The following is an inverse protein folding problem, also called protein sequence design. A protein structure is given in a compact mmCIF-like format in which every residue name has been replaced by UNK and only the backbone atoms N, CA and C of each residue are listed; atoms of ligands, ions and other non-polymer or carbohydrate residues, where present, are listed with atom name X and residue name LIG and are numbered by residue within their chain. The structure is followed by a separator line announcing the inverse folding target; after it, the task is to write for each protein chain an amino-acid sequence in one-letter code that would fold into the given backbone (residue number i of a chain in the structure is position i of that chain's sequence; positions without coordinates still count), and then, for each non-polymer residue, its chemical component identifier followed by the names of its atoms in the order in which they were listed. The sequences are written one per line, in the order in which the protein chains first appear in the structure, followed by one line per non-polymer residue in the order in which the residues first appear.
data_IF_414139718203
#
_entry.id   IF_414139718203
#
_cell.length_a   1.000
_cell.length_b   1.000
_cell.length_c   1.000
_cell.angle_alpha   90.00
_cell.angle_beta   90.00
_cell.angle_gamma   90.00
#
_symmetry.space_group_name_H-M   'P 1'
#
loop_
_entity.id
_entity.type
_entity.pdbx_description
1 polymer ?
#
# COMPACT_ATOMS: atom_id res chain seq x y z
N UNK A 1 10.03 -18.26 17.96
CA UNK A 1 10.72 -17.95 16.34
C UNK A 1 9.97 -18.09 15.20
N UNK A 2 9.18 -19.54 14.99
CA UNK A 2 8.66 -19.97 13.67
C UNK A 2 7.41 -18.83 13.11
N UNK A 3 6.82 -18.18 14.29
CA UNK A 3 5.21 -17.23 13.77
C UNK A 3 6.26 -15.96 12.81
N UNK A 4 7.27 -15.52 13.58
CA UNK A 4 7.65 -14.33 13.14
C UNK A 4 8.06 -14.82 11.84
N UNK A 5 9.24 -15.66 11.50
CA UNK A 5 9.85 -15.78 10.48
C UNK A 5 8.33 -16.37 9.11
N UNK A 6 7.56 -17.37 10.09
CA UNK A 6 7.22 -17.24 8.79
C UNK A 6 5.91 -16.46 7.75
N UNK A 7 5.63 -14.99 9.00
CA UNK A 7 4.93 -13.74 8.14
C UNK A 7 5.98 -12.78 8.00
N UNK A 8 7.20 -12.32 8.36
CA UNK A 8 7.88 -11.42 8.16
C UNK A 8 9.41 -11.80 8.12
N UNK A 9 9.53 -13.02 7.86
CA UNK A 9 10.38 -14.08 6.63
C UNK A 9 10.71 -14.16 5.79
N UNK A 10 11.40 -14.77 5.02
CA UNK A 10 11.76 -14.96 3.62
C UNK A 10 10.37 -15.84 3.49
N UNK A 11 9.83 -17.27 3.97
CA UNK A 11 8.81 -17.24 3.55
C UNK A 11 7.30 -16.52 3.01
N UNK A 12 7.27 -15.73 4.03
CA UNK A 12 6.42 -14.60 3.60
C UNK A 12 6.12 -14.01 2.51
N UNK A 13 7.04 -13.52 1.90
CA UNK A 13 7.83 -13.10 0.84
C UNK A 13 6.52 -12.80 -0.10
N UNK A 14 6.06 -14.19 -0.81
CA UNK A 14 4.84 -14.49 -2.00
C UNK A 14 3.44 -13.60 -1.30
N UNK A 15 2.82 -14.03 -0.14
CA UNK A 15 1.82 -13.53 0.37
C UNK A 15 1.66 -12.24 0.81
N UNK A 16 2.90 -11.53 0.94
CA UNK A 16 3.10 -10.21 1.18
C UNK A 16 3.11 -9.63 -0.43
N UNK A 17 3.89 -9.90 -1.55
CA UNK A 17 3.65 -9.22 -2.42
C UNK A 17 2.66 -9.33 -3.13
N UNK A 18 1.48 -10.71 -3.33
CA UNK A 18 0.43 -11.06 -4.04
C UNK A 18 -0.78 -9.82 -2.77
N UNK A 19 -0.54 -9.76 -1.55
CA UNK A 19 -1.58 -8.52 -0.48
C UNK A 19 -0.87 -7.24 -1.02
N UNK A 20 -0.12 -6.68 -1.96
CA UNK A 20 0.72 -5.39 -2.10
C UNK A 20 -0.16 -5.17 -3.73
N UNK A 21 0.01 -6.23 -4.25
CA UNK A 21 -0.90 -6.47 -5.68
C UNK A 21 -2.43 -6.25 -5.45
N UNK A 22 -2.73 -6.89 -4.41
CA UNK A 22 -4.15 -6.89 -4.91
C UNK A 22 -4.51 -5.42 -3.71
N UNK A 23 -3.72 -4.84 -2.90
CA UNK A 23 -3.97 -3.63 -2.49
C UNK A 23 -3.93 -2.36 -3.91
N UNK A 24 -3.02 -2.94 -4.46
CA UNK A 24 -2.65 -1.45 -5.52
C UNK A 24 -3.96 -1.96 -6.70
N UNK A 25 -4.47 -2.90 -6.92
CA UNK A 25 -5.15 -3.07 -7.99
C UNK A 25 -6.46 -2.75 -7.08
N UNK A 26 -7.14 -2.84 -5.58
CA UNK A 26 -8.24 -2.00 -5.07
C UNK A 26 -8.35 -0.87 -5.11
N UNK A 27 -6.88 0.29 -5.34
CA UNK A 27 -6.79 1.47 -4.88
C UNK A 27 -7.28 1.63 -6.64
N UNK A 28 -6.70 1.05 -7.47
CA UNK A 28 -6.78 1.57 -9.11
C UNK A 28 -8.02 1.55 -9.74
N UNK A 29 -8.91 0.56 -9.08
CA UNK A 29 -10.26 0.36 -9.15
C UNK A 29 -11.57 1.32 -8.39
N UNK A 30 -10.80 1.52 -6.97
CA UNK A 30 -11.87 2.22 -6.27
C UNK A 30 -11.60 3.88 -6.64
N UNK A 31 -10.22 4.49 -6.67
CA UNK A 31 -10.29 6.22 -6.79
C UNK A 31 -10.96 6.15 -8.22
N UNK A 32 -10.79 5.61 -9.45
CA UNK A 32 -11.35 6.52 -10.63
C UNK A 32 -12.86 5.86 -10.27
N UNK A 33 -13.40 5.23 -9.94
CA UNK A 33 -14.99 4.69 -9.97
C UNK A 33 -15.65 6.27 -9.52
N UNK A 34 -15.05 6.81 -8.23
CA UNK A 34 -15.73 7.94 -7.83
C UNK A 34 -15.95 9.22 -8.53
N UNK A 35 -14.67 9.49 -9.21
CA UNK A 35 -14.45 10.42 -10.16
C UNK A 35 -15.37 10.32 -11.63
N UNK A 36 -15.47 8.79 -11.93
CA UNK A 36 -16.19 7.99 -12.95
C UNK A 36 -18.06 8.65 -12.54
N UNK A 37 -18.48 7.89 -11.45
CA UNK A 37 -19.66 8.21 -10.84
C UNK A 37 -20.39 9.73 -10.77
N UNK A 38 -19.36 10.74 -10.33
CA UNK A 38 -19.81 12.11 -10.25
C UNK A 38 -19.90 12.50 -11.99
N UNK A 39 -19.19 12.32 -12.84
CA UNK A 39 -19.03 12.66 -14.01
C UNK A 39 -20.46 12.29 -15.07
N UNK A 40 -20.42 11.35 -14.63
CA UNK A 40 -21.57 10.20 -15.29
C UNK A 40 -22.92 11.29 -14.44
N UNK A 41 -22.95 11.54 -13.54
CA UNK A 41 -24.56 12.25 -12.97
C UNK A 41 -24.62 13.72 -13.37
N UNK A 42 -23.73 13.99 -14.21
CA UNK A 42 -23.36 15.64 -14.89
C UNK A 42 -23.28 16.58 -13.04
N UNK A 43 -22.90 16.07 -12.36
CA UNK A 43 -22.36 17.02 -11.16
C UNK A 43 -21.64 17.64 -11.42
N UNK A 44 -20.75 17.59 -12.02
CA UNK A 44 -19.44 18.31 -13.15
C UNK A 44 -19.35 19.57 -13.12
N UNK A 45 -20.77 19.74 -13.85
CA UNK A 45 -20.78 20.83 -14.41
C UNK A 45 -21.82 22.22 -13.23
N UNK A 46 -22.90 21.48 -12.32
CA UNK A 46 -23.13 22.07 -11.29
C UNK A 46 -22.18 22.93 -10.41
N UNK A 47 -21.10 21.63 -10.20
CA UNK A 47 -20.17 21.75 -8.66
C UNK A 47 -18.53 23.11 -9.59
N UNK A 48 -18.53 22.83 -10.95
CA UNK A 48 -17.58 23.96 -11.33
C UNK A 48 -18.50 25.73 -11.36
N UNK A 49 -19.29 25.47 -11.36
CA UNK A 49 -19.92 26.81 -11.84
C UNK A 49 -19.91 27.47 -10.12
N UNK A 50 -19.77 27.24 -8.94
CA UNK A 50 -19.55 27.23 -7.63
C UNK A 50 -17.69 28.14 -7.39
N UNK A 51 -17.36 29.13 -7.05
CA UNK A 51 -16.50 29.61 -7.01
C UNK A 51 -15.17 28.86 -5.94
N UNK A 52 -16.19 28.24 -4.78
CA UNK A 52 -15.71 27.24 -3.89
C UNK A 52 -15.67 25.80 -4.26
N UNK A 53 -16.70 25.72 -5.01
CA UNK A 53 -17.13 24.01 -5.36
C UNK A 53 -15.82 23.34 -5.48
N UNK A 54 -15.08 23.69 -7.02
CA UNK A 54 -13.77 23.08 -6.88
C UNK A 54 -12.72 22.84 -6.38
N UNK A 55 -12.57 23.46 -5.18
CA UNK A 55 -11.11 23.08 -4.20
C UNK A 55 -11.78 22.69 -3.39
N UNK A 56 -13.71 22.63 -2.74
CA UNK A 56 -14.21 21.75 -1.82
C UNK A 56 -14.05 20.58 -2.19
N UNK A 57 -14.07 20.08 -3.92
CA UNK A 57 -14.71 18.57 -4.11
C UNK A 57 -13.07 18.31 -4.24
N UNK A 58 -12.15 18.64 -4.40
CA UNK A 58 -11.11 17.90 -4.72
C UNK A 58 -10.02 17.72 -3.02
N UNK A 59 -10.46 18.41 -2.26
CA UNK A 59 -10.65 18.26 -0.58
C UNK A 59 -11.01 16.74 -0.16
N UNK A 60 -12.79 16.45 -0.30
CA UNK A 60 -13.30 15.35 -0.56
C UNK A 60 -12.80 14.40 -0.88
N UNK A 61 -12.38 14.34 -2.09
CA UNK A 61 -11.87 12.97 -3.42
C UNK A 61 -10.27 13.14 -2.44
N UNK A 62 -9.64 13.47 -2.31
CA UNK A 62 -8.57 13.55 -1.28
C UNK A 62 -8.70 13.08 -0.13
N UNK A 63 -9.55 13.26 0.92
CA UNK A 63 -9.66 12.40 2.35
C UNK A 63 -10.74 11.10 1.54
N UNK A 64 -11.89 11.16 0.69
CA UNK A 64 -12.02 9.88 0.18
C UNK A 64 -11.19 8.62 -0.14
N UNK A 65 -9.81 9.23 -0.77
CA UNK A 65 -8.66 8.70 -1.51
C UNK A 65 -7.72 7.58 -0.18
N UNK A 66 -7.48 9.14 0.96
CA UNK A 66 -6.99 8.92 2.10
C UNK A 66 -7.82 7.30 3.24
N UNK A 67 -9.51 7.50 3.18
CA UNK A 67 -9.80 6.97 3.97
C UNK A 67 -9.95 5.13 3.31
N UNK A 68 -9.71 5.50 2.28
CA UNK A 68 -9.79 3.76 1.09
C UNK A 68 -8.51 3.51 1.49
N UNK A 69 -7.17 4.28 1.51
CA UNK A 69 -5.67 3.81 1.71
C UNK A 69 -5.77 3.27 3.43
N UNK A 70 -6.15 3.94 4.04
CA UNK A 70 -6.07 3.26 5.94
C UNK A 70 -7.22 2.21 5.72
N UNK A 71 -8.39 2.20 5.05
CA UNK A 71 -9.34 1.05 5.14
C UNK A 71 -8.58 -0.08 4.65
N UNK A 72 -8.18 -0.56 3.56
CA UNK A 72 -7.05 -1.12 2.81
C UNK A 72 -5.79 -1.53 4.06
N UNK A 73 -5.26 -0.73 4.00
CA UNK A 73 -3.67 -0.61 5.81
C UNK A 73 -4.26 -1.46 6.82
N UNK A 74 -5.63 -1.22 7.26
CA UNK A 74 -6.00 -2.04 8.21
C UNK A 74 -6.54 -3.25 8.11
N UNK A 75 -7.06 -3.91 7.46
CA UNK A 75 -7.36 -4.73 6.81
C UNK A 75 -6.02 -5.97 6.59
N UNK A 76 -5.13 -5.45 5.66
CA UNK A 76 -4.13 -6.41 5.50
C UNK A 76 -3.45 -6.35 6.80
N UNK A 77 -3.00 -5.47 7.43
CA UNK A 77 -2.48 -5.31 8.82
C UNK A 77 -3.34 -6.35 10.21
N UNK A 78 -4.53 -6.17 9.87
CA UNK A 78 -5.21 -6.67 10.55
C UNK A 78 -5.13 -8.27 10.79
N UNK A 79 -5.17 -8.29 9.69
CA UNK A 79 -5.41 -9.90 8.90
C UNK A 79 -3.74 -10.69 9.15
N UNK A 80 -2.51 -9.51 9.28
CA UNK A 80 -1.04 -10.20 9.69
C UNK A 80 -1.07 -10.68 11.06
N UNK A 81 -1.36 -9.31 12.09
CA UNK A 81 -1.67 -9.51 13.35
C UNK A 81 -2.69 -10.68 13.79
N UNK A 82 -3.66 -11.02 12.99
CA UNK A 82 -4.38 -12.06 13.48
C UNK A 82 -3.75 -13.60 12.97
N UNK A 83 -3.00 -13.55 11.67
CA UNK A 83 -2.14 -14.65 11.89
C UNK A 83 -1.19 -14.93 12.81
N UNK A 84 -0.41 -13.64 12.79
CA UNK A 84 0.10 -13.74 13.94
C UNK A 84 -0.12 -14.66 15.53
N UNK A 85 -0.67 -13.96 15.72
CA UNK A 85 -1.64 -14.23 16.94
C UNK A 85 -2.28 -16.21 16.85
N UNK A 86 -2.94 -16.73 15.68
CA UNK A 86 -3.33 -17.64 15.54
C UNK A 86 -2.13 -18.87 15.37
N UNK A 87 -0.91 -18.36 14.87
CA UNK A 87 0.06 -19.14 14.59
C UNK A 87 0.88 -19.47 16.10
N UNK A 88 0.48 -18.93 17.58
CA UNK A 88 1.06 -18.92 18.64
C UNK A 88 1.71 -17.97 18.95
N UNK A 89 1.98 -16.95 18.31
CA UNK A 89 2.69 -15.74 18.38
C UNK A 89 2.59 -14.87 19.42
N UNK A 90 3.70 -15.13 20.41
CA UNK A 90 3.54 -14.02 21.94
C UNK A 90 3.68 -12.61 21.79
N UNK A 91 3.44 -11.88 22.32
CA UNK A 91 3.56 -10.06 22.26
C UNK A 91 5.17 -10.41 23.26
N UNK A 92 5.31 -11.32 24.33
CA UNK A 92 6.39 -11.09 25.17
C UNK A 92 7.91 -11.27 24.68
N UNK A 93 8.08 -11.35 22.70
CA UNK A 93 9.22 -11.39 22.21
C UNK A 93 9.57 -10.22 21.54
N UNK A 94 8.60 -9.32 21.46
CA UNK A 94 8.27 -7.61 21.16
C UNK A 94 9.66 -6.86 21.90
N UNK A 95 9.78 -6.71 22.82
CA UNK A 95 11.33 -6.27 23.72
C UNK A 95 12.64 -6.77 22.79
N UNK A 96 12.74 -7.88 22.62
CA UNK A 96 13.95 -8.95 22.28
C UNK A 96 14.28 -7.85 20.97
N UNK A 97 15.56 -7.99 20.63
CA UNK A 97 16.01 -7.42 19.35
C UNK A 97 16.35 -8.17 18.19
N UNK A 98 16.35 -7.42 17.58
CA UNK A 98 15.63 -7.72 15.73
C UNK A 98 16.89 -8.73 15.72
N UNK A 99 17.84 -8.74 16.07
CA UNK A 99 19.79 -9.12 15.73
C UNK A 99 19.23 -11.06 16.23
N UNK A 100 18.42 -11.06 17.38
CA UNK A 100 17.85 -12.33 17.77
C UNK A 100 17.19 -13.44 16.99
N UNK A 101 16.72 -12.84 15.86
CA UNK A 101 15.97 -13.36 14.88
C UNK A 101 16.90 -14.03 13.65
N UNK A 102 17.29 -15.53 13.58
CA UNK A 102 18.36 -15.91 13.44
C UNK A 102 18.49 -15.57 11.38
N UNK A 103 16.98 -15.33 10.92
CA UNK A 103 17.39 -14.63 9.55
C UNK A 103 17.61 -13.16 8.72
N UNK A 104 17.53 -12.46 9.97
CA UNK A 104 17.75 -11.03 9.62
C UNK A 104 19.36 -10.87 9.31
N UNK A 105 19.06 -10.14 8.39
CA UNK A 105 21.36 -10.24 8.12
C UNK A 105 21.23 -8.63 8.86
N UNK A 106 22.09 -8.44 9.40
CA UNK A 106 23.19 -8.00 10.52
C UNK A 106 22.92 -6.36 10.40
N UNK A 107 22.18 -5.56 9.69
CA UNK A 107 22.20 -4.54 9.58
C UNK A 107 20.82 -3.42 10.01
N UNK A 108 20.51 -4.29 10.79
CA UNK A 108 19.17 -3.39 11.61
C UNK A 108 20.01 -3.51 13.13
N UNK A 109 21.26 -4.13 13.43
CA UNK A 109 21.96 -3.79 14.67
C UNK A 109 21.15 -3.71 16.26
N UNK A 110 20.89 -3.26 16.98
CA UNK A 110 20.50 -3.23 18.66
C UNK A 110 18.87 -3.06 18.16
N UNK A 111 18.02 -3.24 17.34
CA UNK A 111 16.93 -2.16 17.55
C UNK A 111 15.81 -3.20 18.11
N UNK A 112 14.97 -2.42 19.08
CA UNK A 112 14.05 -3.95 19.69
C UNK A 112 13.05 -3.95 18.38
N UNK A 113 12.50 -5.09 18.08
CA UNK A 113 11.90 -5.77 17.43
C UNK A 113 10.67 -4.88 17.33
N UNK A 114 9.79 -4.42 18.27
CA UNK A 114 8.84 -3.34 17.77
C UNK A 114 8.54 -2.24 17.15
N UNK A 115 10.15 -1.60 17.35
CA UNK A 115 10.33 -0.51 16.86
C UNK A 115 10.46 -0.77 15.07
N UNK A 116 11.04 -1.83 14.39
CA UNK A 116 11.00 -2.72 13.48
C UNK A 116 9.50 -2.81 12.99
N UNK A 117 8.40 -3.53 13.72
CA UNK A 117 7.39 -3.57 13.61
C UNK A 117 6.56 -2.34 12.69
N UNK A 118 6.85 -0.83 14.00
CA UNK A 118 6.05 -0.06 13.92
C UNK A 118 6.33 0.79 12.39
N UNK A 119 7.87 0.78 12.15
CA UNK A 119 8.40 1.26 10.98
C UNK A 119 7.75 0.39 9.99
N UNK A 120 7.73 -0.85 10.12
CA UNK A 120 7.26 -1.88 8.78
C UNK A 120 5.97 -1.10 7.64
N UNK A 121 5.13 -1.43 9.36
CA UNK A 121 3.63 -0.88 8.91
C UNK A 121 3.23 0.93 8.88
N UNK A 122 4.17 1.46 9.23
CA UNK A 122 4.39 3.12 9.24
C UNK A 122 4.88 3.19 7.43
N UNK A 123 5.65 2.36 7.16
CA UNK A 123 5.98 2.78 5.93
C UNK A 123 5.16 2.06 4.78
N UNK A 124 4.45 0.84 4.79
CA UNK A 124 3.51 0.37 4.18
C UNK A 124 2.72 1.43 3.90
N UNK A 125 2.18 2.39 4.96
CA UNK A 125 0.80 3.08 4.71
C UNK A 125 1.45 4.28 4.09
N UNK A 126 2.68 4.41 3.99
CA UNK A 126 3.13 5.73 3.25
C UNK A 126 3.38 5.32 2.06
N UNK A 127 3.39 4.19 1.32
CA UNK A 127 3.67 3.74 0.57
C UNK A 127 2.14 3.28 -0.28
N UNK A 128 1.01 3.04 0.15
CA UNK A 128 -0.14 3.35 -0.05
C UNK A 128 -1.30 4.59 -0.26
N UNK A 129 -0.59 5.27 0.14
CA UNK A 129 -0.91 6.48 0.28
C UNK A 129 0.14 7.61 -0.65
N UNK A 130 0.92 7.42 -1.22
CA UNK A 130 1.81 7.41 -2.01
C UNK A 130 0.88 7.04 -3.58
N UNK A 131 0.92 5.61 -3.47
CA UNK A 131 0.16 4.92 -5.08
C UNK A 131 -0.99 5.69 -4.59
N UNK A 132 -2.05 5.72 -3.82
CA UNK A 132 -3.67 6.50 -3.90
C UNK A 132 -2.74 7.86 -4.54
N UNK A 133 -2.42 8.84 -4.41
CA UNK A 133 -1.88 10.13 -4.61
C UNK A 133 -1.77 10.21 -5.72
N UNK A 134 -1.01 8.98 -6.56
CA UNK A 134 -0.49 8.91 -7.94
C UNK A 134 -2.08 8.79 -9.18
N UNK A 135 -2.86 7.74 -8.26
CA UNK A 135 -3.94 6.97 -8.63
C UNK A 135 -4.82 8.15 -9.09
N UNK A 136 -5.13 9.24 -7.74
CA UNK A 136 -5.73 9.98 -7.64
C UNK A 136 -5.53 11.27 -8.51
N UNK A 137 -4.38 11.58 -8.77
CA UNK A 137 -3.83 12.44 -10.05
C UNK A 137 -3.81 11.90 -11.60
N UNK A 138 -3.80 10.69 -11.98
CA UNK A 138 -4.21 9.98 -13.36
C UNK A 138 -5.60 10.17 -13.42
N UNK A 139 -6.62 9.75 -12.34
CA UNK A 139 -7.82 10.00 -12.65
C UNK A 139 -8.42 11.74 -12.46
N UNK A 140 -7.92 12.57 -12.37
CA UNK A 140 -8.31 13.36 -12.36
C UNK A 140 -7.64 14.07 -13.65
N UNK A 141 -7.07 13.44 -14.73
CA UNK A 141 -6.63 14.07 -15.96
C UNK A 141 -7.73 13.68 -17.23
N UNK A 142 -7.80 11.98 -16.91
CA UNK A 142 -8.52 11.44 -17.60
C UNK A 142 -10.16 11.36 -17.77
N UNK A 143 -11.10 11.26 -18.44
CA UNK A 143 -12.51 11.59 -18.77
C UNK A 143 -12.98 10.31 -18.43
N UNK A 144 -12.35 8.84 -18.10
CA UNK A 144 -13.34 7.73 -18.15
C UNK A 144 -12.81 6.51 -17.49
N UNK A 145 -13.28 5.92 -16.28
CA UNK A 145 -12.82 5.26 -15.90
C UNK A 145 -11.94 3.79 -16.15
N UNK A 146 -11.90 3.30 -16.92
CA UNK A 146 -11.83 2.52 -17.53
C UNK A 146 -9.97 2.77 -18.02
N UNK A 147 -9.66 3.76 -18.94
CA UNK A 147 -8.53 4.50 -19.21
C UNK A 147 -8.05 4.85 -17.73
N UNK A 148 -8.57 5.22 -16.91
CA UNK A 148 -7.84 5.66 -15.51
C UNK A 148 -7.20 4.28 -14.71
N UNK A 149 -8.06 3.43 -14.52
CA UNK A 149 -8.17 2.46 -13.48
C UNK A 149 -6.59 1.85 -14.87
N UNK A 150 -6.33 1.39 -15.88
CA UNK A 150 -5.96 0.88 -16.72
C UNK A 150 -4.49 1.31 -17.04
N UNK A 151 -4.47 2.81 -16.94
CA UNK A 151 -2.93 3.70 -17.04
C UNK A 151 -2.51 4.07 -15.66
N UNK A 152 -3.51 3.84 -14.34
CA UNK A 152 -3.13 3.24 -13.31
C UNK A 152 -2.46 2.08 -12.94
N UNK A 153 -2.81 1.38 -13.01
CA UNK A 153 -2.57 -0.16 -13.44
C UNK A 153 -1.13 -0.32 -13.58
N UNK A 154 -0.96 -0.10 -14.86
CA UNK A 154 0.19 0.09 -15.71
C UNK A 154 0.93 0.67 -15.26
N UNK A 155 1.04 2.36 -14.34
CA UNK A 155 2.11 2.74 -13.52
C UNK A 155 2.30 2.07 -12.07
N UNK A 156 1.88 1.58 -11.56
CA UNK A 156 1.90 1.01 -10.72
C UNK A 156 2.30 -0.83 -10.25
N UNK A 157 1.81 -1.48 -11.48
CA UNK A 157 2.41 -2.67 -11.69
C UNK A 157 3.37 -3.25 -12.68
N UNK A 158 3.77 -2.21 -13.18
CA UNK A 158 4.86 -2.36 -14.31
C UNK A 158 6.05 -2.37 -13.86
N UNK A 159 6.42 -1.72 -12.57
CA UNK A 159 7.41 -1.72 -11.89
C UNK A 159 7.71 -3.47 -11.03
N UNK A 160 6.83 -3.78 -10.72
CA UNK A 160 6.86 -4.80 -9.77
C UNK A 160 7.05 -6.20 -10.97
N UNK A 161 6.12 -5.88 -11.91
CA UNK A 161 7.17 -7.08 -13.37
C UNK A 161 8.37 -7.01 -13.56
N UNK A 162 8.68 -5.80 -13.63
CA UNK A 162 9.74 -5.52 -14.01
C UNK A 162 10.96 -6.35 -13.00
N UNK A 163 10.69 -5.89 -12.09
CA UNK A 163 11.13 -6.85 -11.06
C UNK A 163 11.05 -8.40 -10.63
N UNK A 164 10.05 -8.93 -11.01
CA UNK A 164 10.07 -10.40 -11.22
C UNK A 164 11.32 -10.64 -12.46
N UNK A 165 11.11 -10.15 -13.68
CA UNK A 165 11.63 -10.55 -14.66
C UNK A 165 13.53 -10.05 -14.92
N UNK A 166 13.75 -9.83 -13.86
CA UNK A 166 15.09 -9.72 -13.67
C UNK A 166 15.74 -8.26 -13.41
N UNK A 167 15.45 -7.03 -13.48
CA UNK A 167 15.31 -5.88 -13.63
C UNK A 167 15.73 -5.21 -11.73
N UNK A 168 16.43 -5.87 -10.75
CA UNK A 168 16.37 -5.46 -9.58
C UNK A 168 17.40 -3.80 -9.23
N UNK A 169 17.28 -3.35 -10.16
CA UNK A 169 17.90 -1.95 -9.93
C UNK A 169 16.44 -1.04 -10.06
N UNK A 170 14.85 -1.88 -10.19
CA UNK A 170 13.71 -1.26 -10.03
C UNK A 170 13.05 -1.48 -8.67
N UNK A 171 13.65 -2.70 -8.45
CA UNK A 171 13.13 -2.91 -6.84
C UNK A 171 12.91 -1.88 -5.90
N UNK A 172 13.74 -0.56 -5.72
CA UNK A 172 13.31 0.43 -4.57
C UNK A 172 12.99 1.29 -5.62
N UNK A 173 12.33 1.15 -6.36
CA UNK A 173 11.16 1.91 -7.04
C UNK A 173 9.89 1.50 -7.01
N UNK A 174 9.61 -0.16 -6.87
CA UNK A 174 8.54 -0.93 -7.26
C UNK A 174 7.63 -0.46 -5.92
N UNK A 175 6.11 -0.25 -6.19
CA UNK A 175 5.14 -0.07 -5.04
C UNK A 175 5.07 -1.12 -4.50
N UNK A 176 5.20 -2.42 -4.80
CA UNK A 176 4.55 -3.33 -4.40
C UNK A 176 6.09 -3.86 -2.96
N UNK A 177 7.01 -3.42 -3.48
CA UNK A 177 8.30 -3.41 -2.52
C UNK A 177 8.13 -2.80 -1.36
N UNK A 178 7.63 -1.36 -1.55
CA UNK A 178 7.38 -0.56 -0.74
C UNK A 178 6.06 -1.20 0.10
N UNK A 179 4.83 -1.42 -0.18
CA UNK A 179 4.10 -2.11 0.38
C UNK A 179 4.29 -3.50 0.84
N UNK A 180 5.04 -3.89 0.55
CA UNK A 180 5.65 -5.57 1.14
C UNK A 180 6.69 -5.31 2.74
N UNK A 181 7.53 -3.52 2.35
CA UNK A 181 7.96 -3.43 3.57
C UNK A 181 9.58 -3.46 3.27
N UNK A 182 10.17 -4.87 1.71
CA UNK A 182 11.37 -5.36 1.93
C UNK A 182 12.02 -3.81 1.66
N UNK A 183 11.95 -2.58 1.16
CA UNK A 183 12.83 -1.32 1.46
C UNK A 183 13.36 -0.94 2.61
N UNK A 184 12.96 -2.20 4.07
CA UNK A 184 13.34 -1.69 5.24
C UNK A 184 14.57 -2.86 6.00
N UNK A 185 14.65 -3.86 4.85
CA UNK A 185 15.41 -5.05 5.30
C UNK A 185 16.87 -4.55 4.68
#
# INVERSE_FOLDING_TARGET
DQPFERIYGGSGTDFRLVSACVSLLALCLTIPGVFWLERNHGMELLLHSTAAGRTRLWRWKAVLALCVSIGIWLIWSGYELFQFRSLGGSWDACPANADSLFYWDSHLGSTPLLVYLIGFYAFRLVGLLSAASVTLWISSRLPAMLPAAGISALVLLVPVLLTQLGAPSLEYVSWAAKLAGDGLA
#
